data_IF_884179384381
#
_entry.id   IF_884179384381
#
_cell.length_a   1.000
_cell.length_b   1.000
_cell.length_c   1.000
_cell.angle_alpha   90.00
_cell.angle_beta   90.00
_cell.angle_gamma   90.00
#
_symmetry.space_group_name_H-M   'P 1'
#
loop_
_entity.id
_entity.type
_entity.pdbx_description
1 polymer ?
#
# COMPACT_ATOMS: atom_id res chain seq x y z
N UNK A 1 -12.11 -26.75 5.52
CA UNK A 1 -12.13 -25.06 4.90
C UNK A 1 -10.52 -24.59 5.89
N UNK A 2 -9.81 -24.84 5.40
CA UNK A 2 -8.60 -24.01 6.19
C UNK A 2 -8.73 -22.54 5.90
N UNK A 3 -9.11 -22.02 6.75
CA UNK A 3 -9.08 -20.38 7.00
C UNK A 3 -7.97 -19.72 6.66
N UNK A 4 -7.91 -19.80 5.21
CA UNK A 4 -6.68 -18.24 4.76
C UNK A 4 -6.13 -17.39 5.95
N UNK A 5 -5.34 -17.14 6.62
CA UNK A 5 -5.33 -16.46 7.14
C UNK A 5 -5.33 -14.37 6.80
N UNK A 6 -5.92 -13.92 7.21
CA UNK A 6 -6.10 -12.71 6.88
C UNK A 6 -4.93 -11.86 6.71
N UNK A 7 -4.40 -11.42 5.96
CA UNK A 7 -3.03 -10.63 5.21
C UNK A 7 -3.18 -9.38 5.54
N UNK A 8 -2.36 -8.85 6.27
CA UNK A 8 -2.02 -7.36 5.50
C UNK A 8 -0.55 -7.06 5.70
N UNK A 9 -0.62 -6.75 4.35
CA UNK A 9 0.96 -6.62 3.53
C UNK A 9 1.29 -5.47 3.25
N UNK A 10 2.62 -4.45 3.47
CA UNK A 10 2.90 -3.40 2.83
C UNK A 10 4.15 -3.71 1.57
N UNK A 11 3.78 -2.85 0.69
CA UNK A 11 4.76 -2.72 -0.48
C UNK A 11 5.24 -1.20 -0.27
N UNK A 12 6.35 -1.19 0.13
CA UNK A 12 6.91 0.04 0.04
C UNK A 12 8.24 0.33 -0.56
N UNK A 13 8.91 1.50 -1.25
CA UNK A 13 9.66 1.45 -2.15
C UNK A 13 9.79 3.31 -3.15
N UNK A 14 10.82 3.73 -3.55
CA UNK A 14 10.83 4.84 -4.11
C UNK A 14 9.78 5.06 -5.44
N UNK A 15 10.00 5.64 -6.04
CA UNK A 15 9.48 5.76 -7.56
C UNK A 15 9.90 5.24 -8.18
N UNK A 16 8.99 4.79 -9.10
CA UNK A 16 9.40 3.56 -10.07
C UNK A 16 10.36 2.10 -9.60
N UNK A 17 9.92 2.39 -8.10
CA UNK A 17 10.87 0.88 -7.49
C UNK A 17 10.12 -0.52 -8.29
N UNK A 18 9.22 -0.47 -8.84
CA UNK A 18 8.29 -1.23 -9.25
C UNK A 18 7.58 -2.00 -7.84
N UNK A 19 7.29 -1.32 -6.98
CA UNK A 19 6.66 -1.89 -5.89
C UNK A 19 4.93 -2.06 -6.41
N UNK A 20 4.41 -1.48 -7.31
CA UNK A 20 2.82 -1.62 -7.66
C UNK A 20 2.97 -2.89 -8.24
N UNK A 21 3.68 -3.04 -9.67
CA UNK A 21 4.05 -4.36 -9.86
C UNK A 21 4.01 -5.65 -9.03
N UNK A 22 4.92 -5.49 -8.07
CA UNK A 22 5.18 -6.54 -6.94
C UNK A 22 3.83 -7.14 -6.43
N UNK A 23 3.17 -5.46 -5.91
CA UNK A 23 1.76 -6.05 -5.18
C UNK A 23 0.57 -6.05 -5.75
N UNK A 24 0.59 -6.05 -6.89
CA UNK A 24 -0.36 -6.53 -7.91
C UNK A 24 0.03 -8.17 -7.83
N UNK A 25 1.28 -8.59 -8.39
CA UNK A 25 1.46 -10.18 -8.50
C UNK A 25 1.29 -10.90 -7.62
N UNK A 26 1.49 -10.12 -5.77
CA UNK A 26 1.11 -10.88 -4.95
C UNK A 26 -0.35 -10.91 -4.40
N UNK A 27 -0.94 -9.88 -4.70
CA UNK A 27 -2.47 -10.04 -4.76
C UNK A 27 -2.85 -11.17 -5.15
N UNK A 28 -2.69 -11.09 -6.48
CA UNK A 28 -2.99 -12.11 -7.30
C UNK A 28 -2.44 -13.60 -7.48
N UNK A 29 -1.62 -13.79 -6.65
CA UNK A 29 -1.07 -15.17 -6.55
C UNK A 29 -1.75 -15.62 -5.23
N UNK A 30 -2.40 -15.05 -4.00
CA UNK A 30 -3.44 -15.30 -3.28
C UNK A 30 -4.37 -15.22 -3.20
N UNK A 31 -5.11 -14.41 -4.11
CA UNK A 31 -6.32 -14.51 -4.80
C UNK A 31 -6.98 -15.85 -5.56
N UNK A 32 -6.09 -16.57 -5.91
CA UNK A 32 -5.71 -18.14 -7.07
C UNK A 32 -5.78 -18.74 -5.91
N UNK A 33 -5.06 -19.11 -4.97
CA UNK A 33 -5.27 -19.70 -3.61
C UNK A 33 -6.71 -20.21 -2.83
N UNK A 34 -7.02 -18.98 -2.64
CA UNK A 34 -8.94 -18.58 -2.07
C UNK A 34 -9.92 -18.98 -3.32
N UNK A 35 -9.44 -19.64 -4.38
CA UNK A 35 -9.91 -20.13 -5.54
C UNK A 35 -11.60 -19.46 -5.62
N UNK A 36 -11.52 -18.23 -5.63
CA UNK A 36 -12.78 -17.72 -6.51
C UNK A 36 -13.47 -15.94 -6.30
N UNK A 37 -12.34 -15.59 -5.97
CA UNK A 37 -13.00 -14.25 -5.50
C UNK A 37 -12.16 -13.23 -6.39
N UNK A 38 -12.39 -12.23 -7.44
CA UNK A 38 -11.53 -11.52 -7.96
C UNK A 38 -11.05 -10.08 -6.79
N UNK A 39 -9.87 -10.04 -6.69
CA UNK A 39 -9.40 -8.86 -6.08
C UNK A 39 -9.54 -7.38 -6.14
N UNK A 40 -10.17 -6.61 -5.53
CA UNK A 40 -10.34 -4.99 -5.27
C UNK A 40 -8.84 -4.05 -6.25
N UNK A 41 -8.94 -3.08 -6.75
CA UNK A 41 -7.61 -2.29 -6.78
C UNK A 41 -8.47 -1.18 -6.61
N UNK A 42 -8.03 -0.56 -5.04
CA UNK A 42 -8.69 0.75 -4.54
C UNK A 42 -7.94 1.99 -4.92
N UNK A 43 -8.09 2.75 -6.24
CA UNK A 43 -7.72 3.95 -6.62
C UNK A 43 -8.10 4.96 -5.48
N UNK A 44 -6.91 5.39 -5.35
CA UNK A 44 -7.20 6.72 -4.22
C UNK A 44 -6.47 8.48 -5.11
N UNK A 45 -6.36 7.87 -6.13
CA UNK A 45 -6.53 9.74 -7.01
C UNK A 45 -6.97 10.15 -7.25
N UNK A 46 -7.33 11.65 -6.41
CA UNK A 46 -8.18 12.47 -6.76
C UNK A 46 -8.21 13.80 -7.49
N UNK A 47 -7.09 14.16 -8.10
CA UNK A 47 -6.04 14.74 -8.78
C UNK A 47 -5.64 14.71 -9.98
N UNK A 48 -6.23 14.43 -11.38
CA UNK A 48 -5.63 13.94 -12.51
C UNK A 48 -5.07 15.02 -13.24
N UNK A 49 -4.14 15.53 -14.06
CA UNK A 49 -2.98 16.09 -14.91
C UNK A 49 -3.00 15.57 -15.54
N UNK A 50 -2.22 15.28 -16.86
CA UNK A 50 -1.60 15.01 -18.55
C UNK A 50 -1.12 13.85 -17.59
N UNK A 51 0.32 13.78 -17.06
CA UNK A 51 0.75 13.13 -16.42
C UNK A 51 0.06 11.64 -15.62
N UNK A 52 -0.30 12.20 -14.93
CA UNK A 52 -1.15 11.12 -14.11
C UNK A 52 -2.16 10.21 -14.78
N UNK A 53 -2.72 10.81 -15.47
CA UNK A 53 -4.04 10.30 -16.48
C UNK A 53 -3.21 9.37 -17.53
N UNK A 54 -2.30 10.05 -18.05
CA UNK A 54 -1.32 8.81 -18.66
C UNK A 54 -0.70 7.80 -17.69
N UNK A 55 -0.46 7.83 -16.77
CA UNK A 55 0.20 7.00 -15.72
C UNK A 55 -1.61 5.64 -15.57
N UNK A 56 -1.87 6.71 -15.19
CA UNK A 56 -3.69 5.45 -14.77
C UNK A 56 -3.89 4.38 -15.87
N UNK A 57 -3.61 4.96 -17.14
CA UNK A 57 -4.24 4.31 -18.62
C UNK A 57 -3.43 3.41 -18.71
N UNK A 58 -2.11 3.45 -18.29
CA UNK A 58 -1.15 2.38 -18.65
C UNK A 58 -1.51 1.45 -17.69
N UNK A 59 -1.95 1.85 -16.22
CA UNK A 59 -2.20 0.99 -14.98
C UNK A 59 -3.62 0.31 -15.04
N UNK A 60 -4.77 0.88 -15.80
CA UNK A 60 -5.65 0.06 -16.08
C UNK A 60 -5.45 -0.62 -17.15
N UNK A 61 -5.21 -0.31 -18.54
CA UNK A 61 -4.67 -1.47 -19.28
C UNK A 61 -4.57 -2.55 -18.94
N UNK A 62 -3.62 -2.57 -18.12
CA UNK A 62 -2.47 -3.84 -17.41
C UNK A 62 -3.14 -4.52 -16.64
N UNK A 63 -4.50 -4.04 -16.21
CA UNK A 63 -4.69 -4.77 -15.05
C UNK A 63 -6.53 -4.84 -15.65
N UNK A 64 -6.88 -4.52 -16.91
CA UNK A 64 -7.99 -4.93 -17.22
C UNK A 64 -8.37 -6.82 -17.15
N UNK A 65 -9.37 -6.25 -16.50
CA UNK A 65 -9.37 -8.60 -16.37
C UNK A 65 -9.67 -9.11 -14.67
N UNK A 66 -8.74 -8.28 -14.18
CA UNK A 66 -7.92 -9.19 -13.07
C UNK A 66 -8.30 -8.48 -12.03
N UNK A 67 -8.90 -7.27 -12.01
CA UNK A 67 -9.40 -6.66 -11.00
C UNK A 67 -10.42 -6.05 -10.40
N UNK A 68 -11.48 -5.55 -9.54
CA UNK A 68 -12.84 -4.93 -9.37
C UNK A 68 -12.10 -3.65 -8.90
N UNK A 69 -11.84 -2.32 -10.05
CA UNK A 69 -11.54 -1.03 -9.72
C UNK A 69 -12.72 -0.30 -8.81
N UNK A 70 -12.32 0.21 -7.10
CA UNK A 70 -12.90 1.56 -6.91
C UNK A 70 -12.47 2.44 -6.76
N UNK A 71 -12.89 3.76 -6.88
CA UNK A 71 -12.28 4.63 -6.46
C UNK A 71 -12.59 5.31 -5.60
N UNK A 72 -11.37 5.57 -4.65
CA UNK A 72 -11.84 6.21 -3.36
C UNK A 72 -10.69 6.93 -2.99
N UNK A 73 -10.59 8.54 -2.99
CA UNK A 73 -9.78 9.19 -2.42
C UNK A 73 -9.35 9.68 -0.97
N UNK A 74 -10.47 9.57 -0.46
CA UNK A 74 -10.63 9.90 1.41
C UNK A 74 -10.98 8.99 2.66
N UNK A 75 -12.35 8.59 2.15
CA UNK A 75 -13.31 7.74 2.66
C UNK A 75 -12.28 5.79 3.02
N UNK A 76 -11.19 5.49 2.77
CA UNK A 76 -10.74 4.02 2.73
C UNK A 76 -11.91 3.20 3.66
N UNK A 77 -12.06 3.46 5.16
CA UNK A 77 -13.10 3.05 5.78
C UNK A 77 -14.45 2.37 4.87
N UNK A 78 -14.85 3.19 4.58
CA UNK A 78 -15.93 2.88 4.10
C UNK A 78 -16.30 2.02 3.22
N UNK A 79 -14.75 2.11 1.73
CA UNK A 79 -14.75 1.94 0.82
C UNK A 79 -14.52 -0.02 0.79
N UNK A 80 -13.49 -0.38 2.06
CA UNK A 80 -12.86 -1.32 2.28
C UNK A 80 -13.55 -1.96 3.32
N UNK A 81 -14.85 -1.75 4.03
CA UNK A 81 -15.25 -2.81 5.40
C UNK A 81 -16.49 -3.68 4.76
N UNK A 82 -16.96 -3.14 3.61
CA UNK A 82 -18.18 -4.36 2.83
C UNK A 82 -17.48 -5.19 1.70
N UNK A 83 -16.42 -4.90 1.43
CA UNK A 83 -15.79 -6.47 0.41
C UNK A 83 -15.46 -7.33 1.15
N UNK A 84 -15.60 -8.38 0.32
CA UNK A 84 -15.40 -9.80 0.55
C UNK A 84 -13.80 -10.06 0.05
N UNK A 85 -13.72 -9.64 -0.61
CA UNK A 85 -12.09 -10.58 -1.45
C UNK A 85 -11.02 -9.28 -1.09
N UNK A 86 -9.66 -9.83 -1.18
CA UNK A 86 -8.66 -8.97 -0.92
C UNK A 86 -8.72 -7.38 -1.65
N UNK A 87 -8.10 -6.45 -0.77
CA UNK A 87 -8.48 -5.72 -2.21
C UNK A 87 -6.80 -4.73 -1.86
N UNK A 88 -6.19 -4.25 -2.55
CA UNK A 88 -4.97 -3.27 -2.91
C UNK A 88 -4.88 -1.94 -2.92
N UNK A 89 -4.75 -1.11 -1.46
CA UNK A 89 -5.05 0.41 -1.72
C UNK A 89 -3.82 0.61 -2.46
N UNK A 90 -4.01 1.28 -3.64
CA UNK A 90 -3.05 1.82 -4.58
C UNK A 90 -3.48 3.26 -4.36
N UNK A 91 -2.64 4.69 -3.91
CA UNK A 91 -1.77 4.69 -3.31
C UNK A 91 -1.39 5.55 -1.43
N UNK A 92 -0.85 4.83 -0.31
CA UNK A 92 -1.49 5.49 0.62
C UNK A 92 -0.56 7.19 0.57
N UNK A 93 0.22 7.29 0.08
CA UNK A 93 0.80 8.63 -0.39
C UNK A 93 -0.21 9.90 -0.60
N UNK A 94 -0.44 9.13 -1.72
CA UNK A 94 -1.96 9.93 -2.81
C UNK A 94 -3.07 10.55 -1.65
N UNK A 95 -3.25 9.35 -1.23
CA UNK A 95 -4.57 9.36 0.12
C UNK A 95 -3.87 10.31 1.15
N UNK A 96 -2.92 10.08 2.01
CA UNK A 96 -2.24 11.43 2.45
C UNK A 96 -2.25 12.79 2.13
N UNK A 97 -1.83 12.91 0.91
CA UNK A 97 -2.16 14.21 0.15
C UNK A 97 -3.45 14.79 -0.19
N UNK A 98 -4.54 14.02 -0.55
CA UNK A 98 -5.75 13.95 -0.51
C UNK A 98 -6.11 14.96 0.80
N UNK A 99 -6.08 14.06 2.01
CA UNK A 99 -6.39 13.96 3.64
C UNK A 99 -6.15 15.68 3.92
N UNK A 100 -4.53 15.72 3.89
CA UNK A 100 -3.90 17.51 3.70
C UNK A 100 -4.55 17.81 3.15
N UNK A 101 -4.93 18.55 1.66
CA UNK A 101 -5.87 19.30 0.76
C UNK A 101 -7.67 18.99 1.18
N UNK A 102 -7.87 17.99 1.93
CA UNK A 102 -9.28 18.44 2.29
C UNK A 102 -8.73 19.27 3.88
N UNK A 103 -7.87 19.62 4.91
CA UNK A 103 -7.35 20.18 5.53
C UNK A 103 -8.01 19.34 6.99
N UNK A 104 -7.77 17.93 6.45
CA UNK A 104 -7.59 16.76 7.61
C UNK A 104 -6.43 16.75 8.24
N UNK A 105 -6.59 16.91 9.55
CA UNK A 105 -5.32 17.26 10.77
C UNK A 105 -4.01 15.26 10.81
N UNK A 106 -3.10 15.78 11.40
CA UNK A 106 -2.06 15.05 11.60
C UNK A 106 -2.82 13.98 12.21
N UNK A 107 -3.65 13.99 13.01
CA UNK A 107 -4.93 12.98 14.51
C UNK A 107 -5.51 12.19 13.61
N UNK A 108 -6.45 13.31 12.81
CA UNK A 108 -7.63 12.40 11.84
C UNK A 108 -6.63 11.49 11.05
N UNK A 109 -6.07 11.95 10.68
CA UNK A 109 -5.34 11.03 9.23
C UNK A 109 -4.89 9.34 9.91
N UNK A 110 -3.93 9.97 11.04
CA UNK A 110 -3.61 8.56 11.96
C UNK A 110 -4.91 7.73 12.72
N UNK A 111 -5.60 8.51 12.85
CA UNK A 111 -6.70 7.96 13.35
C UNK A 111 -7.86 6.88 12.03
N UNK A 112 -7.31 7.58 10.88
CA UNK A 112 -8.05 7.10 9.74
C UNK A 112 -7.60 5.75 9.48
N UNK A 113 -5.82 5.54 9.62
CA UNK A 113 -5.25 4.33 8.99
C UNK A 113 -5.15 3.27 10.22
N UNK A 114 -5.27 3.61 11.48
CA UNK A 114 -5.22 3.46 12.84
C UNK A 114 -6.58 2.24 13.11
N UNK A 115 -7.88 2.66 12.61
CA UNK A 115 -8.91 2.55 12.10
C UNK A 115 -9.04 1.01 10.91
N UNK A 116 -8.81 1.95 9.95
CA UNK A 116 -8.60 0.64 8.66
C UNK A 116 -7.30 -0.38 8.86
N UNK A 117 -6.56 -0.46 9.67
CA UNK A 117 -5.75 -1.54 10.19
C UNK A 117 -6.32 -2.53 10.94
N UNK A 118 -7.61 -2.36 12.10
CA UNK A 118 -8.28 -3.01 12.39
C UNK A 118 -9.63 -3.90 11.87
N UNK A 119 -9.53 -3.50 10.42
CA UNK A 119 -10.47 -3.75 9.45
C UNK A 119 -10.83 -5.68 9.65
N UNK A 120 -11.47 -6.64 9.28
CA UNK A 120 -11.16 -8.03 9.25
C UNK A 120 -10.92 -8.30 7.97
N UNK A 121 -10.25 -7.13 6.61
CA UNK A 121 -10.01 -7.52 5.70
C UNK A 121 -8.56 -7.88 5.34
N UNK A 122 -8.45 -8.63 4.32
CA UNK A 122 -6.93 -8.85 3.94
C UNK A 122 -7.16 -7.67 3.02
N UNK A 123 -5.56 -6.68 3.20
CA UNK A 123 -5.39 -5.37 2.57
C UNK A 123 -3.90 -5.48 2.24
N UNK A 124 -3.77 -5.51 1.00
CA UNK A 124 -1.79 -4.61 0.51
C UNK A 124 -2.05 -3.48 -0.01
N UNK A 125 -0.93 -2.90 0.93
CA UNK A 125 -0.97 -1.76 0.99
C UNK A 125 0.42 -1.00 -0.09
N UNK A 126 0.20 0.19 -0.71
CA UNK A 126 1.26 0.50 -1.72
C UNK A 126 1.56 1.89 -1.36
N UNK A 127 3.11 1.71 -0.44
CA UNK A 127 3.47 3.19 -0.16
C UNK A 127 4.90 3.83 -0.60
N UNK A 128 4.73 4.88 -1.67
CA UNK A 128 5.85 5.63 -1.78
C UNK A 128 6.86 5.84 -0.76
N UNK A 129 7.81 5.69 -0.58
CA UNK A 129 9.33 6.13 0.11
C UNK A 129 9.18 7.41 -0.50
N UNK A 130 9.07 8.51 0.57
CA UNK A 130 9.17 10.18 0.10
C UNK A 130 10.41 10.83 1.11
N UNK A 131 10.76 10.24 2.25
CA UNK A 131 11.26 10.75 2.90
C UNK A 131 12.65 10.68 2.72
N UNK A 132 13.19 9.99 1.83
CA UNK A 132 15.10 9.50 1.23
C UNK A 132 15.50 10.22 0.46
N UNK A 133 15.54 11.56 0.47
CA UNK A 133 15.92 12.93 -0.44
C UNK A 133 16.46 14.06 0.51
N UNK A 134 16.38 14.87 -0.49
CA UNK A 134 16.66 16.44 -0.40
C UNK A 134 15.49 16.95 0.94
N UNK A 135 15.69 17.52 2.08
CA UNK A 135 14.59 18.54 2.61
C UNK A 135 14.01 19.31 2.32
N UNK A 136 12.64 19.46 1.69
CA UNK A 136 12.11 20.05 0.95
C UNK A 136 12.56 21.61 1.62
N UNK A 137 12.58 22.89 1.27
CA UNK A 137 12.55 23.99 1.48
C UNK A 137 10.78 24.56 1.84
N UNK A 138 10.19 24.18 1.16
CA UNK A 138 8.48 24.33 1.56
C UNK A 138 8.16 23.22 2.99
N UNK A 139 7.45 24.31 3.91
CA UNK A 139 7.23 23.70 4.74
C UNK A 139 5.90 22.65 4.70
N UNK A 140 4.85 22.61 4.00
CA UNK A 140 3.75 22.04 3.89
C UNK A 140 4.44 20.28 3.12
N UNK A 141 5.68 20.65 2.41
CA UNK A 141 6.02 19.46 1.70
C UNK A 141 6.96 18.69 2.89
N UNK A 142 7.69 19.24 3.93
CA UNK A 142 8.15 18.56 4.78
C UNK A 142 7.03 18.35 6.30
N UNK A 143 5.92 18.60 5.96
CA UNK A 143 4.90 17.97 6.68
C UNK A 143 4.28 16.79 6.41
N UNK A 144 3.96 16.94 5.23
CA UNK A 144 4.02 16.04 4.51
C UNK A 144 4.74 14.39 4.26
N UNK A 145 6.29 15.10 4.12
CA UNK A 145 7.24 13.76 4.69
C UNK A 145 7.17 13.17 6.10
N UNK A 146 7.06 14.17 6.84
CA UNK A 146 6.72 13.45 8.62
C UNK A 146 5.38 12.69 8.58
N UNK A 147 4.34 13.21 7.98
CA UNK A 147 3.41 12.51 8.06
C UNK A 147 2.85 10.91 7.61
N UNK A 148 4.09 10.94 6.06
CA UNK A 148 4.06 9.60 5.69
C UNK A 148 5.10 8.67 6.27
N UNK A 149 6.10 9.15 6.90
CA UNK A 149 6.74 8.64 7.50
C UNK A 149 6.22 7.70 8.75
N UNK A 150 5.53 8.25 9.51
CA UNK A 150 4.73 8.33 10.73
C UNK A 150 3.32 6.84 9.69
N UNK A 151 2.83 7.26 9.30
CA UNK A 151 1.57 6.34 8.38
C UNK A 151 2.23 5.15 8.44
N UNK A 152 3.57 5.18 7.08
CA UNK A 152 4.47 3.86 7.03
C UNK A 152 4.68 3.44 8.21
N UNK A 153 4.79 3.63 9.50
CA UNK A 153 5.25 2.95 10.48
C UNK A 153 3.90 2.50 11.17
N UNK A 154 3.11 3.37 11.20
CA UNK A 154 1.48 2.71 11.54
C UNK A 154 1.26 1.42 10.96
N UNK A 155 1.41 1.75 9.71
CA UNK A 155 0.99 0.50 8.45
C UNK A 155 1.89 -0.43 8.39
N UNK A 156 3.41 -0.74 9.23
CA UNK A 156 3.89 -1.51 9.17
C UNK A 156 4.00 -2.08 10.09
N UNK A 157 3.61 -1.74 11.55
CA UNK A 157 3.74 -2.58 12.78
C UNK A 157 2.69 -3.36 12.90
N UNK A 158 1.23 -2.86 12.42
CA UNK A 158 0.32 -3.41 11.89
C UNK A 158 0.13 -4.50 10.52
N UNK A 159 0.72 -4.55 9.61
CA UNK A 159 1.11 -5.82 9.17
C UNK A 159 1.93 -7.03 9.23
N UNK A 160 1.68 -8.07 8.47
CA UNK A 160 2.20 -9.56 9.09
C UNK A 160 3.23 -9.22 7.75
N UNK A 161 3.63 -8.64 6.86
CA UNK A 161 4.09 -8.58 5.72
C UNK A 161 4.73 -7.43 5.58
N UNK A 162 6.18 -7.32 5.05
CA UNK A 162 6.77 -5.95 4.64
C UNK A 162 7.74 -6.07 3.79
N UNK A 163 7.24 -5.26 2.23
CA UNK A 163 8.37 -5.69 1.20
C UNK A 163 8.62 -4.34 1.11
N UNK A 164 10.35 -4.06 1.35
CA UNK A 164 11.19 -2.92 0.38
C UNK A 164 11.58 -3.09 -1.19
N UNK A 165 10.77 -1.83 -1.95
CA UNK A 165 11.11 -2.66 -2.95
C UNK A 165 12.29 -1.95 -3.79
N UNK A 166 13.28 -2.32 -4.42
CA UNK A 166 14.44 -1.38 -5.12
C UNK A 166 14.61 -1.92 -6.40
N UNK A 167 14.52 -1.08 -7.56
CA UNK A 167 15.28 -1.81 -8.95
C UNK A 167 14.59 -2.86 -9.17
N UNK A 168 12.96 -2.89 -9.13
CA UNK A 168 11.93 -3.67 -9.35
C UNK A 168 11.77 -5.33 -8.73
N UNK A 169 12.73 -5.24 -7.41
CA UNK A 169 12.83 -6.01 -6.58
C UNK A 169 12.36 -5.80 -5.68
N UNK A 170 11.44 -6.60 -4.46
CA UNK A 170 10.44 -6.88 -3.61
C UNK A 170 11.36 -7.81 -2.56
N UNK A 171 12.35 -7.52 -1.62
CA UNK A 171 12.60 -7.73 -0.44
C UNK A 171 12.04 -7.64 0.92
N UNK A 172 11.69 -9.09 1.30
CA UNK A 172 11.11 -9.35 2.64
C UNK A 172 11.95 -8.47 3.81
N UNK A 173 10.84 -7.35 4.65
CA UNK A 173 11.50 -7.24 5.40
C UNK A 173 11.31 -7.19 6.85
N UNK A 174 10.00 -7.66 6.65
CA UNK A 174 8.82 -8.09 7.98
C UNK A 174 8.26 -9.46 7.64
N UNK A 175 8.24 -10.47 8.35
CA UNK A 175 7.20 -11.52 8.01
C UNK A 175 8.08 -13.00 8.53
N UNK A 176 7.21 -14.42 8.88
CA UNK A 176 7.60 -15.20 9.11
C UNK A 176 8.21 -15.97 8.28
N UNK A 177 9.47 -16.45 8.17
CA UNK A 177 10.42 -16.96 6.89
C UNK A 177 11.26 -15.70 7.21
N UNK A 178 11.65 -14.71 7.99
CA UNK A 178 13.71 -14.21 8.30
C UNK A 178 14.50 -15.62 7.38
N UNK A 179 15.29 -15.10 6.39
CA UNK A 179 16.57 -16.25 6.00
C UNK A 179 16.98 -16.37 7.13
N UNK A 180 17.09 -17.68 7.47
CA UNK A 180 17.96 -18.00 8.66
C UNK A 180 19.69 -17.68 8.47
N UNK A 181 19.69 -17.01 8.39
CA UNK A 181 21.63 -16.38 8.43
C UNK A 181 21.98 -17.68 8.86
N UNK A 182 22.90 -18.67 7.95
CA UNK A 182 23.66 -19.68 8.27
C UNK A 182 24.97 -19.01 9.06
N UNK A 183 24.84 -19.06 10.45
CA UNK A 183 26.01 -18.75 11.04
C UNK A 183 26.82 -19.70 10.57
N UNK A 184 28.00 -19.55 9.82
CA UNK A 184 29.65 -20.73 9.27
C UNK A 184 30.14 -19.86 11.44
N UNK A 185 29.43 -20.76 11.93
CA UNK A 185 30.92 -21.02 13.44
C UNK A 185 31.44 -22.50 12.93
N UNK A 186 32.72 -21.93 12.26
CA UNK A 186 33.99 -23.03 12.56
C UNK A 186 35.55 -22.39 12.55
N UNK A 187 35.87 -22.34 13.56
CA UNK A 187 37.35 -22.11 14.13
C UNK A 187 37.60 -21.12 13.76
#
# INVERSE_FOLDING_TARGET
MNKVFLVKTLFIGGIKSGKSLNAERYILRHSELDSESTPYYLATTEFIDEEINTRIQIHQKRRAQQFITIEEPLDLISAVTPLKAPVLIECTTMWINNMLYHQKTKEQILEHITSLMKLPNDIVFVHNDVGTGIIPDNALARTYIDISGIVSQVIAIHCDEVYHCIAGIATRIKGNGSPKGEGNGKS
#
